data_IF_797656951664
#
_entry.id   IF_797656951664
#
_cell.length_a   1.000
_cell.length_b   1.000
_cell.length_c   1.000
_cell.angle_alpha   90.00
_cell.angle_beta   90.00
_cell.angle_gamma   90.00
#
_symmetry.space_group_name_H-M   'P 1'
#
loop_
_entity.id
_entity.type
_entity.pdbx_description
1 polymer ?
#
# COMPACT_ATOMS: atom_id res chain seq x y z
N UNK A 1 7.16 -19.65 24.22
CA UNK A 1 6.20 -18.55 23.08
C UNK A 1 7.30 -18.39 22.18
N UNK A 2 6.43 -18.17 20.90
CA UNK A 2 7.17 -18.50 19.28
C UNK A 2 7.67 -17.20 19.47
N UNK A 3 8.32 -16.59 19.44
CA UNK A 3 9.18 -14.89 19.66
C UNK A 3 10.03 -14.80 21.02
N UNK A 4 10.15 -15.35 21.77
CA UNK A 4 10.80 -15.36 23.27
C UNK A 4 10.78 -13.90 23.69
N UNK A 5 9.82 -12.99 23.64
CA UNK A 5 8.90 -11.83 23.82
C UNK A 5 7.94 -11.92 24.66
N UNK A 6 8.24 -11.45 26.10
CA UNK A 6 7.60 -11.01 27.15
C UNK A 6 5.88 -9.91 26.75
N UNK A 7 5.21 -10.27 27.10
CA UNK A 7 4.33 -9.20 26.45
C UNK A 7 4.05 -8.07 27.15
N UNK A 8 4.29 -8.71 28.29
CA UNK A 8 4.31 -7.74 29.64
C UNK A 8 4.97 -6.30 29.43
N UNK A 9 5.60 -6.59 28.53
CA UNK A 9 7.12 -5.13 28.57
C UNK A 9 6.56 -4.42 27.36
N UNK A 10 5.21 -4.55 26.80
CA UNK A 10 4.99 -3.96 25.69
C UNK A 10 3.46 -3.27 25.79
N UNK A 11 3.59 -2.38 25.49
CA UNK A 11 1.87 -1.50 25.54
C UNK A 11 1.01 -1.83 24.73
N UNK A 12 1.04 -1.89 23.71
CA UNK A 12 0.63 -2.20 22.30
C UNK A 12 0.92 -3.41 21.89
N UNK A 13 0.06 -4.07 21.12
CA UNK A 13 0.43 -5.46 20.25
C UNK A 13 1.25 -4.90 19.04
N UNK A 14 0.74 -3.86 18.34
CA UNK A 14 2.15 -3.49 17.18
C UNK A 14 3.32 -3.29 17.64
N UNK A 15 3.62 -2.93 18.86
CA UNK A 15 5.13 -2.77 19.56
C UNK A 15 5.63 -4.15 19.34
N UNK A 16 4.53 -4.81 19.91
CA UNK A 16 5.06 -6.49 20.16
C UNK A 16 5.82 -7.23 18.56
N UNK A 17 5.00 -7.19 17.97
CA UNK A 17 4.92 -7.42 17.01
C UNK A 17 6.74 -6.79 15.82
N UNK A 18 6.21 -5.61 15.97
CA UNK A 18 7.08 -5.00 15.66
C UNK A 18 8.65 -5.38 15.84
N UNK A 19 9.01 -5.59 17.12
CA UNK A 19 10.05 -6.30 18.32
C UNK A 19 10.14 -7.78 17.55
N UNK A 20 9.17 -7.98 18.00
CA UNK A 20 9.50 -9.87 17.02
C UNK A 20 9.62 -9.70 15.52
N UNK A 21 9.62 -9.24 14.87
CA UNK A 21 9.52 -8.38 13.24
C UNK A 21 11.23 -8.34 13.16
N UNK A 22 11.98 -7.69 14.04
CA UNK A 22 13.12 -7.18 13.92
C UNK A 22 14.34 -8.28 14.31
N UNK A 23 13.16 -8.98 15.48
CA UNK A 23 14.40 -10.29 16.25
C UNK A 23 14.42 -10.95 15.20
N UNK A 24 13.38 -11.66 14.55
CA UNK A 24 13.48 -12.72 13.44
C UNK A 24 14.08 -12.65 12.54
N UNK A 25 13.96 -11.17 12.12
CA UNK A 25 14.94 -10.77 10.45
C UNK A 25 15.97 -10.35 10.70
N UNK A 26 16.81 -10.40 11.67
CA UNK A 26 17.82 -9.78 12.25
C UNK A 26 18.52 -8.39 11.31
N UNK A 27 17.53 -7.71 10.74
CA UNK A 27 17.48 -6.50 9.87
C UNK A 27 17.76 -5.35 10.76
N UNK A 28 19.32 -4.47 10.55
CA UNK A 28 19.13 -3.21 11.28
C UNK A 28 18.70 -2.16 10.46
N UNK A 29 18.01 -1.31 11.11
CA UNK A 29 17.10 -0.14 10.51
C UNK A 29 18.20 0.70 10.38
N UNK A 30 18.72 1.39 9.13
CA UNK A 30 19.55 2.79 9.22
C UNK A 30 18.49 3.71 10.22
N UNK A 31 19.25 5.00 11.01
CA UNK A 31 18.55 5.68 11.34
C UNK A 31 18.52 6.96 10.44
N UNK A 32 17.44 7.49 10.17
CA UNK A 32 17.15 8.65 8.93
C UNK A 32 17.36 9.91 10.06
N UNK A 33 18.50 10.49 9.15
CA UNK A 33 19.44 11.29 10.10
C UNK A 33 18.89 12.55 9.20
N UNK A 34 17.97 12.71 7.58
CA UNK A 34 18.12 14.01 6.93
C UNK A 34 16.61 13.87 6.43
N UNK A 35 15.63 14.93 7.04
CA UNK A 35 14.50 15.70 6.30
C UNK A 35 14.29 15.23 5.38
N UNK A 36 15.10 15.01 4.58
CA UNK A 36 14.77 14.88 2.91
C UNK A 36 14.41 13.22 2.83
N UNK A 37 15.00 12.32 3.49
CA UNK A 37 15.02 11.01 3.56
C UNK A 37 14.08 10.58 4.28
N UNK A 38 13.14 11.52 5.13
CA UNK A 38 12.37 11.35 6.11
C UNK A 38 10.89 11.67 4.89
N UNK A 39 10.74 12.89 4.05
CA UNK A 39 10.23 13.49 3.55
C UNK A 39 10.06 12.49 2.22
N UNK A 40 10.93 11.81 1.75
CA UNK A 40 11.09 10.44 0.78
C UNK A 40 10.45 9.17 0.72
N UNK A 41 10.93 8.73 2.53
CA UNK A 41 9.66 7.76 3.01
C UNK A 41 8.01 8.14 2.95
N UNK A 42 7.80 9.31 3.77
CA UNK A 42 6.53 9.63 4.04
C UNK A 42 5.49 9.69 2.63
N UNK A 43 5.93 10.21 1.30
CA UNK A 43 5.60 9.93 0.31
C UNK A 43 5.95 9.23 -0.44
N UNK A 44 6.24 8.08 -0.04
CA UNK A 44 6.30 6.31 -0.58
C UNK A 44 5.47 5.43 0.36
N UNK A 45 4.92 5.87 1.17
CA UNK A 45 3.89 5.10 2.47
C UNK A 45 2.78 5.58 1.68
N UNK A 46 1.92 4.44 0.99
CA UNK A 46 0.49 4.11 0.42
C UNK A 46 -0.18 3.56 1.33
N UNK A 47 -1.38 4.75 1.84
CA UNK A 47 -2.44 3.57 1.93
C UNK A 47 -3.24 2.65 1.17
N UNK A 48 -4.23 1.93 2.11
CA UNK A 48 -4.99 0.96 1.18
C UNK A 48 -5.17 1.43 -0.10
N UNK A 49 -4.99 0.68 -1.25
CA UNK A 49 -5.53 0.82 -2.40
C UNK A 49 -6.87 0.00 -2.51
N UNK A 50 -8.39 0.53 -2.37
CA UNK A 50 -9.55 0.14 -2.27
C UNK A 50 -9.90 -0.01 -4.07
N UNK A 51 -10.05 -1.05 -4.50
CA UNK A 51 -10.49 -0.97 -6.13
C UNK A 51 -11.65 -1.59 -5.56
N UNK A 52 -13.07 -0.74 -5.91
CA UNK A 52 -14.77 -1.34 -5.73
C UNK A 52 -14.73 -1.52 -7.46
N UNK A 53 -14.73 -2.91 -8.06
CA UNK A 53 -14.55 -3.18 -9.63
C UNK A 53 -16.30 -3.36 -9.64
N UNK A 54 -16.71 -3.47 -10.71
CA UNK A 54 -18.13 -3.99 -11.28
C UNK A 54 -17.18 -5.08 -11.99
N UNK A 55 -18.50 -6.41 -11.93
CA UNK A 55 -18.31 -7.58 -12.57
C UNK A 55 -17.69 -7.84 -13.97
N UNK A 56 -18.31 -6.54 -14.93
CA UNK A 56 -17.96 -6.73 -16.65
C UNK A 56 -18.18 -4.32 -16.48
N UNK A 57 -17.51 -4.25 -17.45
CA UNK A 57 -17.29 -2.99 -17.83
C UNK A 57 -16.85 -3.20 -18.71
N UNK A 58 -16.96 -2.02 -20.15
CA UNK A 58 -16.14 -1.91 -20.92
C UNK A 58 -15.78 -0.41 -21.12
N UNK A 59 -14.63 -0.49 -21.75
CA UNK A 59 -13.89 1.02 -21.95
C UNK A 59 -14.59 2.13 -23.26
N UNK A 60 -15.69 2.69 -23.11
CA UNK A 60 -15.93 3.46 -23.89
C UNK A 60 -14.88 5.20 -23.91
N UNK A 61 -13.93 4.92 -24.59
CA UNK A 61 -12.30 5.70 -24.71
C UNK A 61 -12.28 6.28 -25.97
N UNK A 62 -12.58 7.49 -26.15
CA UNK A 62 -12.06 8.07 -27.70
C UNK A 62 -10.85 7.65 -28.25
N UNK A 63 -9.70 7.65 -27.35
CA UNK A 63 -8.54 7.22 -28.32
C UNK A 63 -8.67 5.37 -28.29
N UNK A 64 -9.99 4.59 -28.32
CA UNK A 64 -9.59 3.26 -28.90
C UNK A 64 -11.40 3.22 -29.24
N UNK A 65 -10.49 3.45 -31.34
CA UNK A 65 -11.65 3.76 -32.05
C UNK A 65 -12.75 2.66 -32.78
N UNK A 66 -12.51 1.46 -32.12
CA UNK A 66 -12.40 0.00 -32.62
C UNK A 66 -13.91 -0.31 -32.00
N UNK A 67 -13.92 0.57 -30.14
CA UNK A 67 -15.08 0.20 -29.44
C UNK A 67 -15.66 1.58 -28.90
N UNK A 68 -15.26 2.61 -29.81
CA UNK A 68 -15.58 3.78 -29.56
C UNK A 68 -17.55 4.50 -29.52
N UNK A 69 -17.98 4.60 -28.86
CA UNK A 69 -19.14 4.79 -29.04
C UNK A 69 -19.84 6.38 -28.41
N UNK A 70 -20.06 7.72 -29.09
CA UNK A 70 -20.33 8.53 -29.12
C UNK A 70 -21.82 8.83 -28.40
N UNK A 71 -22.92 8.15 -27.87
CA UNK A 71 -24.06 8.46 -27.74
C UNK A 71 -23.94 7.53 -26.41
N UNK A 72 -22.51 7.08 -25.81
CA UNK A 72 -22.12 6.31 -24.71
C UNK A 72 -21.77 7.78 -23.84
N UNK A 73 -21.67 7.66 -22.36
CA UNK A 73 -20.70 8.45 -21.43
C UNK A 73 -19.33 7.86 -21.92
N UNK A 74 -18.21 9.02 -21.61
CA UNK A 74 -17.39 8.29 -21.75
C UNK A 74 -16.39 7.66 -20.54
N UNK A 75 -15.89 6.88 -20.49
CA UNK A 75 -15.16 5.58 -19.51
C UNK A 75 -13.85 5.12 -20.05
N UNK A 76 -12.77 5.20 -19.18
CA UNK A 76 -11.40 4.41 -19.18
C UNK A 76 -11.83 3.74 -17.74
N UNK A 77 -11.03 2.29 -17.87
CA UNK A 77 -10.47 1.54 -17.15
C UNK A 77 -9.39 1.37 -16.93
N UNK A 78 -9.11 1.75 -15.69
CA UNK A 78 -7.41 1.82 -15.16
C UNK A 78 -7.29 0.55 -14.46
N UNK A 79 -6.61 -0.16 -14.41
CA UNK A 79 -5.81 -1.32 -14.13
C UNK A 79 -4.59 -0.36 -13.39
N UNK A 80 -4.83 -0.61 -11.44
CA UNK A 80 -3.70 0.10 -10.93
C UNK A 80 -2.85 -1.14 -10.94
#
# INVERSE_FOLDING_TARGET
MYYELDPVHFVTAADLIWNARLKLTKIELQLLNNVNDYIWLENQIRDRICLLGTCHKLANNPYIIDSFNPKEPMNCIVAL
#
